data_IF_877814000125
#
_entry.id   IF_877814000125
#
_cell.length_a   1.000
_cell.length_b   1.000
_cell.length_c   1.000
_cell.angle_alpha   90.00
_cell.angle_beta   90.00
_cell.angle_gamma   90.00
#
_symmetry.space_group_name_H-M   'P 1'
#
loop_
_entity.id
_entity.type
_entity.pdbx_description
1 polymer ?
#
# COMPACT_ATOMS: atom_id res chain seq x y z
N UNK A 1 -6.78 -13.35 -14.03
CA UNK A 1 -6.40 -11.82 -13.55
C UNK A 1 -6.30 -11.18 -14.37
N UNK A 2 -5.06 -11.22 -15.49
CA UNK A 2 -4.66 -10.18 -16.90
C UNK A 2 -6.71 -9.61 -17.48
N UNK A 3 -6.67 -10.43 -17.71
CA UNK A 3 -8.46 -10.35 -18.31
C UNK A 3 -9.77 -8.91 -17.57
N UNK A 4 -9.32 -9.54 -16.08
CA UNK A 4 -9.73 -8.55 -14.99
C UNK A 4 -8.97 -7.38 -14.85
N UNK A 5 -7.70 -6.97 -15.24
CA UNK A 5 -6.60 -5.29 -15.10
C UNK A 5 -7.02 -4.80 -16.54
N UNK A 6 -7.02 -6.07 -18.39
CA UNK A 6 -7.71 -5.13 -18.99
C UNK A 6 -8.91 -4.84 -18.82
N UNK A 7 -10.12 -5.27 -18.48
CA UNK A 7 -11.28 -4.76 -18.24
C UNK A 7 -11.65 -3.39 -17.51
N UNK A 8 -10.24 -2.99 -16.36
CA UNK A 8 -11.13 -2.43 -15.60
C UNK A 8 -10.32 -1.17 -16.04
N UNK A 9 -8.98 -1.37 -16.91
CA UNK A 9 -7.90 -0.64 -18.02
C UNK A 9 -8.87 0.29 -18.93
N UNK A 10 -9.94 -0.99 -19.53
CA UNK A 10 -10.36 -0.19 -20.96
C UNK A 10 -11.71 0.22 -20.55
N UNK A 11 -12.65 0.07 -19.79
CA UNK A 11 -13.83 -0.06 -19.18
C UNK A 11 -14.25 1.42 -18.00
N UNK A 12 -12.87 1.54 -17.57
CA UNK A 12 -13.47 2.46 -16.35
C UNK A 12 -12.24 3.37 -17.18
N UNK A 13 -12.73 5.02 -15.99
CA UNK A 13 -12.20 6.14 -16.13
C UNK A 13 -11.26 6.33 -15.22
N UNK A 14 -10.56 5.28 -14.09
CA UNK A 14 -9.51 5.00 -13.40
C UNK A 14 -8.22 5.71 -13.85
N UNK A 15 -8.08 6.75 -12.60
CA UNK A 15 -6.62 7.56 -12.71
C UNK A 15 -5.24 6.50 -12.28
N UNK A 16 -5.30 5.81 -11.53
CA UNK A 16 -4.51 4.85 -10.86
C UNK A 16 -5.16 3.64 -10.58
N UNK A 17 -4.61 2.21 -10.96
CA UNK A 17 -4.97 0.76 -10.53
C UNK A 17 -3.81 0.87 -9.31
N UNK A 18 -4.33 0.34 -7.79
CA UNK A 18 -3.75 -0.02 -7.24
C UNK A 18 -3.65 -1.67 -7.30
N UNK A 19 -2.85 -2.52 -6.92
CA UNK A 19 -2.30 -3.76 -6.88
C UNK A 19 -1.85 -4.60 -4.99
N UNK A 20 -1.95 -5.21 -4.91
CA UNK A 20 -1.37 -5.64 -3.58
C UNK A 20 -0.07 -6.80 -3.90
N UNK A 21 0.91 -6.43 -3.70
CA UNK A 21 1.99 -8.08 -4.00
C UNK A 21 2.49 -8.34 -2.75
N UNK A 22 2.57 -9.66 -2.73
CA UNK A 22 2.63 -10.75 -1.55
C UNK A 22 3.59 -11.44 -2.62
N UNK A 23 5.52 -11.50 -2.05
CA UNK A 23 6.59 -12.56 -2.70
C UNK A 23 7.01 -13.43 -1.89
N UNK A 24 6.78 -13.18 -0.32
CA UNK A 24 7.09 -13.54 0.80
C UNK A 24 6.01 -14.13 1.82
N UNK A 25 5.27 -15.42 1.97
CA UNK A 25 3.82 -15.32 2.60
C UNK A 25 5.08 -16.00 4.37
N UNK A 26 5.77 -16.46 4.13
CA UNK A 26 6.16 -16.56 5.81
C UNK A 26 6.60 -15.48 6.42
N UNK A 27 6.85 -14.52 5.83
CA UNK A 27 6.99 -12.71 6.46
C UNK A 27 5.83 -12.27 6.56
N UNK A 28 4.78 -12.72 5.72
CA UNK A 28 3.61 -11.61 5.68
C UNK A 28 3.07 -12.44 6.46
N UNK A 29 2.51 -13.96 6.92
CA UNK A 29 1.61 -14.32 7.69
C UNK A 29 2.66 -15.67 8.47
N UNK A 30 1.32 -16.20 9.53
CA UNK A 30 1.99 -17.09 10.66
C UNK A 30 1.94 -18.27 10.01
N UNK A 31 2.74 -19.43 9.94
CA UNK A 31 2.16 -20.94 9.58
C UNK A 31 1.15 -21.35 10.18
N UNK A 32 0.72 -20.80 11.33
CA UNK A 32 -0.16 -22.08 11.87
C UNK A 32 -1.61 -20.59 11.63
N UNK A 33 -1.77 -19.94 10.88
CA UNK A 33 -2.89 -19.12 10.22
C UNK A 33 -3.52 -20.15 9.86
N UNK A 34 -5.26 -20.26 10.05
CA UNK A 34 -6.02 -20.66 9.00
C UNK A 34 -5.54 -20.67 7.27
N UNK A 35 -5.82 -19.80 7.29
CA UNK A 35 -5.66 -19.70 5.44
C UNK A 35 -3.94 -19.53 4.80
N UNK A 36 -3.20 -19.61 5.74
CA UNK A 36 -2.03 -19.60 5.41
C UNK A 36 -1.96 -20.47 3.82
N UNK A 37 -1.88 -22.11 4.05
CA UNK A 37 -1.88 -22.53 2.74
C UNK A 37 -2.78 -22.01 1.58
N UNK A 38 -3.94 -21.46 1.71
CA UNK A 38 -4.71 -21.04 0.42
C UNK A 38 -4.19 -19.78 -0.03
N UNK A 39 -3.48 -18.73 0.84
CA UNK A 39 -2.65 -17.81 0.89
C UNK A 39 -1.51 -17.94 -0.06
N UNK A 40 -0.80 -18.95 -0.13
CA UNK A 40 0.60 -19.54 -0.17
C UNK A 40 -0.12 -20.39 -1.51
N UNK A 41 -1.12 -20.74 -1.84
CA UNK A 41 -1.69 -21.50 -2.96
C UNK A 41 -1.85 -19.93 -4.32
N UNK A 42 -2.09 -19.71 -3.57
CA UNK A 42 -2.70 -18.23 -4.70
C UNK A 42 -2.15 -16.97 -5.03
N UNK A 43 -0.76 -17.02 -4.61
CA UNK A 43 0.23 -16.35 -4.71
C UNK A 43 0.59 -16.15 -6.05
N UNK A 44 0.56 -14.80 -6.95
CA UNK A 44 1.01 -15.11 -7.89
C UNK A 44 2.67 -15.06 -8.18
N UNK A 45 3.65 -15.08 -9.33
CA UNK A 45 5.03 -15.39 -10.01
C UNK A 45 5.80 -14.41 -9.76
N UNK A 46 6.55 -13.60 -9.93
CA UNK A 46 7.46 -12.51 -10.17
C UNK A 46 7.15 -12.34 -11.78
N UNK A 47 7.21 -13.32 -12.51
CA UNK A 47 6.98 -13.30 -13.67
C UNK A 47 5.40 -12.42 -14.09
N UNK A 48 4.27 -12.91 -13.64
CA UNK A 48 3.32 -12.86 -13.74
C UNK A 48 2.59 -11.45 -13.04
N UNK A 49 3.50 -10.70 -11.69
CA UNK A 49 3.40 -9.60 -11.92
C UNK A 49 4.12 -8.43 -12.48
N UNK A 50 5.13 -8.78 -13.03
CA UNK A 50 5.92 -8.30 -13.80
C UNK A 50 4.81 -7.67 -15.09
N UNK A 51 3.98 -9.00 -15.53
CA UNK A 51 3.57 -9.01 -16.60
C UNK A 51 2.13 -7.85 -16.56
N UNK A 52 1.27 -7.98 -15.43
CA UNK A 52 -0.10 -7.05 -14.92
C UNK A 52 0.56 -5.73 -14.48
N UNK A 53 1.91 -5.48 -14.24
CA UNK A 53 2.72 -3.92 -13.82
C UNK A 53 2.89 -3.12 -15.25
N UNK A 54 3.56 -3.94 -16.31
CA UNK A 54 3.11 -3.39 -17.32
C UNK A 54 2.28 -3.72 -17.97
N UNK A 55 1.81 -4.35 -18.20
CA UNK A 55 0.07 -3.89 -18.83
C UNK A 55 -0.38 -2.47 -18.25
N UNK A 56 -0.35 -1.80 -16.59
CA UNK A 56 -0.89 -0.91 -16.44
C UNK A 56 -0.13 0.47 -17.05
N UNK A 57 0.89 0.02 -16.75
CA UNK A 57 2.34 1.25 -17.23
C UNK A 57 1.97 1.37 -18.84
N UNK A 58 2.11 0.49 -19.85
CA UNK A 58 1.80 0.19 -21.45
C UNK A 58 0.44 1.21 -21.27
N UNK A 59 -0.70 1.14 -20.51
CA UNK A 59 -2.15 1.85 -20.97
C UNK A 59 -2.24 2.98 -20.22
N UNK A 60 -1.23 3.88 -19.79
CA UNK A 60 -0.94 5.44 -19.61
C UNK A 60 -1.74 5.30 -17.90
N UNK A 61 -1.69 4.50 -17.29
CA UNK A 61 -2.15 4.54 -16.17
C UNK A 61 -1.15 4.49 -14.84
N UNK A 62 -1.60 5.08 -14.12
CA UNK A 62 -0.51 5.39 -13.01
C UNK A 62 -0.56 4.44 -11.51
N UNK A 63 0.09 3.51 -11.38
CA UNK A 63 0.23 2.35 -10.97
C UNK A 63 0.65 2.75 -8.82
N UNK A 64 -0.38 2.25 -8.23
CA UNK A 64 -0.20 2.35 -6.96
C UNK A 64 0.33 0.46 -6.60
N UNK A 65 1.11 0.46 -5.49
CA UNK A 65 1.48 -1.08 -4.80
C UNK A 65 1.69 -1.09 -3.58
N UNK A 66 0.77 -1.72 -3.29
CA UNK A 66 0.84 -1.95 -1.89
C UNK A 66 2.21 -3.45 -1.44
N UNK A 67 2.62 -2.63 -0.99
CA UNK A 67 3.68 -4.31 -0.14
C UNK A 67 2.70 -5.00 1.17
N UNK A 68 3.51 -6.11 0.95
CA UNK A 68 3.17 -7.22 2.25
C UNK A 68 4.10 -7.71 3.04
N UNK A 69 5.64 -7.46 2.03
CA UNK A 69 6.52 -8.72 2.75
C UNK A 69 7.43 -7.66 1.76
N UNK A 70 9.16 -7.55 2.57
CA UNK A 70 10.37 -6.73 2.29
C UNK A 70 10.41 -7.23 0.97
N UNK A 71 10.49 -8.31 0.21
CA UNK A 71 10.56 -8.74 -0.69
C UNK A 71 9.57 -8.50 -2.08
N UNK A 72 8.62 -8.19 -1.70
CA UNK A 72 7.72 -7.38 -2.92
C UNK A 72 7.71 -6.04 -3.05
N UNK A 73 8.73 -5.27 -2.01
CA UNK A 73 9.46 -4.19 -1.89
C UNK A 73 10.14 -4.03 -3.15
N UNK A 74 11.43 -5.03 -2.56
CA UNK A 74 12.76 -5.33 -3.91
C UNK A 74 11.97 -5.14 -5.36
N UNK A 75 11.29 -5.95 -5.39
CA UNK A 75 10.70 -6.48 -6.62
C UNK A 75 10.28 -5.28 -7.38
N UNK A 76 8.99 -4.66 -6.31
CA UNK A 76 7.89 -3.50 -6.87
C UNK A 76 8.65 -2.58 -6.78
N UNK A 77 10.23 -1.98 -6.54
CA UNK A 77 10.47 -0.76 -6.71
C UNK A 77 11.28 -0.49 -7.88
N UNK A 78 11.45 -1.86 -8.70
CA UNK A 78 12.31 -1.73 -9.91
C UNK A 78 10.81 -1.24 -11.04
N UNK A 79 10.02 -1.10 -10.40
CA UNK A 79 8.85 -0.68 -11.45
C UNK A 79 8.44 0.47 -11.87
N UNK A 80 9.31 1.55 -10.58
CA UNK A 80 8.93 2.71 -10.30
C UNK A 80 7.15 3.19 -10.08
N UNK A 81 6.91 2.35 -9.74
CA UNK A 81 5.41 3.50 -9.14
C UNK A 81 5.33 4.45 -8.90
N UNK A 82 3.86 4.68 -9.44
CA UNK A 82 3.63 6.38 -8.94
C UNK A 82 3.53 6.58 -7.76
N UNK A 83 2.88 6.00 -6.69
CA UNK A 83 2.30 5.43 -5.40
C UNK A 83 3.23 3.87 -4.82
N UNK A 84 3.42 4.15 -3.44
CA UNK A 84 3.38 3.15 -2.96
C UNK A 84 2.69 3.13 -1.49
N UNK A 85 2.05 1.56 -1.32
CA UNK A 85 1.53 1.79 0.02
C UNK A 85 2.37 0.83 0.89
N UNK A 86 2.07 1.19 2.26
CA UNK A 86 2.27 0.27 3.75
C UNK A 86 0.62 0.21 4.16
N UNK A 87 -0.09 -1.45 4.62
CA UNK A 87 -1.29 -0.61 5.19
C UNK A 87 -0.65 -0.38 6.73
N UNK A 88 -2.16 -0.07 7.71
CA UNK A 88 -2.10 0.66 8.87
C UNK A 88 -1.11 -0.47 9.78
N UNK A 89 -1.46 -1.89 9.60
CA UNK A 89 -1.27 -2.79 10.84
C UNK A 89 0.18 -3.14 10.16
N UNK A 90 1.03 -3.05 9.20
CA UNK A 90 2.94 -2.60 8.75
C UNK A 90 3.72 -1.48 8.91
N UNK A 91 2.65 -0.30 10.11
CA UNK A 91 3.10 1.11 10.24
C UNK A 91 4.42 0.98 11.26
N UNK A 92 4.36 -0.61 11.95
CA UNK A 92 5.06 -0.46 12.90
C UNK A 92 5.95 -1.75 12.83
N UNK A 93 6.62 -2.51 11.46
CA UNK A 93 6.89 -3.38 11.34
C UNK A 93 8.33 -2.34 9.85
N UNK A 94 9.18 -2.46 11.99
CA UNK A 94 10.40 -1.76 11.15
C UNK A 94 11.53 -1.94 10.09
N UNK A 95 11.69 -3.52 9.76
CA UNK A 95 11.95 -3.90 8.56
C UNK A 95 11.07 -3.22 7.38
N UNK A 96 10.30 -3.72 7.59
CA UNK A 96 9.00 -3.02 6.14
C UNK A 96 9.47 -1.48 6.23
N UNK A 97 9.49 -0.99 6.74
CA UNK A 97 9.85 0.76 6.51
C UNK A 97 11.60 0.81 6.63
N UNK A 98 12.01 0.07 6.82
CA UNK A 98 14.01 0.37 6.44
C UNK A 98 14.29 0.03 5.07
N UNK A 99 13.41 -1.10 4.87
CA UNK A 99 13.13 -1.43 2.87
C UNK A 99 12.56 -0.12 1.90
N UNK A 100 11.37 0.01 2.53
CA UNK A 100 10.90 1.07 1.90
C UNK A 100 11.86 2.33 1.92
N UNK A 101 12.48 2.31 3.02
CA UNK A 101 13.38 3.85 3.24
C UNK A 101 14.47 3.62 2.14
N UNK A 102 14.90 2.66 1.83
CA UNK A 102 15.88 2.23 1.13
C UNK A 102 15.86 2.17 -0.42
N UNK A 103 14.87 1.67 -0.77
CA UNK A 103 14.67 1.31 -2.13
C UNK A 103 13.18 2.27 -2.98
N UNK A 104 12.80 3.02 -2.18
CA UNK A 104 11.72 3.88 -2.84
C UNK A 104 12.42 5.20 -3.50
N UNK A 105 12.12 5.49 -4.23
CA UNK A 105 12.80 6.92 -5.11
C UNK A 105 12.11 8.23 -4.11
N UNK A 106 12.86 8.80 -4.14
CA UNK A 106 12.68 9.88 -3.55
C UNK A 106 11.24 10.86 -4.70
N UNK A 107 10.72 10.70 -5.65
CA UNK A 107 10.03 11.19 -6.64
C UNK A 107 8.48 10.22 -6.33
N UNK A 108 8.85 9.51 -5.57
CA UNK A 108 7.80 8.21 -5.57
C UNK A 108 6.77 8.50 -4.32
N UNK A 109 5.29 8.63 -4.03
CA UNK A 109 4.82 8.95 -3.09
C UNK A 109 4.43 7.64 -2.32
N UNK A 110 4.66 7.72 -1.13
CA UNK A 110 5.03 7.10 0.13
C UNK A 110 3.14 7.21 0.84
N UNK A 111 2.57 6.39 0.52
CA UNK A 111 1.10 6.12 1.30
C UNK A 111 1.20 4.91 2.17
N UNK A 112 1.03 5.95 3.69
CA UNK A 112 0.61 5.22 4.81
C UNK A 112 -1.34 5.09 5.01
N UNK A 113 -1.42 3.89 5.26
CA UNK A 113 -2.94 3.63 5.65
C UNK A 113 -3.09 3.66 7.07
N UNK A 114 -3.33 5.17 7.58
CA UNK A 114 -3.44 5.21 9.25
C UNK A 114 -4.47 5.08 9.86
N UNK A 115 -5.33 4.27 9.27
CA UNK A 115 -7.01 4.00 9.92
C UNK A 115 -6.36 3.00 11.18
N UNK A 116 -6.72 3.05 12.42
CA UNK A 116 -6.64 2.73 13.91
C UNK A 116 -5.70 2.68 14.39
N UNK A 117 -4.81 3.83 13.61
CA UNK A 117 -3.28 4.10 14.56
C UNK A 117 -3.37 5.09 15.66
N UNK A 118 -2.51 5.16 16.87
CA UNK A 118 -2.46 6.19 17.34
C UNK A 118 -1.30 7.20 16.78
N UNK A 119 -1.69 8.58 17.34
CA UNK A 119 -0.63 9.28 16.69
C UNK A 119 0.85 9.09 16.81
N UNK A 120 1.27 8.81 17.91
CA UNK A 120 2.89 8.67 18.14
C UNK A 120 3.16 7.13 16.70
N UNK A 121 2.04 6.57 16.18
CA UNK A 121 2.92 5.19 15.91
C UNK A 121 2.89 6.11 14.51
N UNK A 122 2.04 6.69 14.12
CA UNK A 122 2.04 7.65 12.71
C UNK A 122 3.37 8.31 12.72
N UNK A 123 3.93 9.41 13.69
CA UNK A 123 4.88 9.73 13.73
C UNK A 123 5.88 9.34 13.90
N UNK A 124 6.25 8.10 14.25
CA UNK A 124 7.24 7.20 14.01
C UNK A 124 7.54 6.49 12.65
N UNK A 125 5.96 6.11 12.06
CA UNK A 125 6.69 5.61 10.87
C UNK A 125 7.67 7.10 10.16
N UNK A 126 6.78 8.22 10.19
CA UNK A 126 7.11 9.42 9.25
C UNK A 126 8.65 10.04 9.27
N UNK A 127 8.93 9.01 10.79
CA UNK A 127 10.40 10.03 11.40
C UNK A 127 11.36 9.12 10.75
N UNK A 128 11.05 7.77 11.03
CA UNK A 128 11.88 6.21 10.50
C UNK A 128 12.11 6.46 8.80
N UNK A 129 10.78 6.58 7.72
CA UNK A 129 11.48 6.82 6.48
C UNK A 129 12.18 7.81 6.45
N UNK A 130 11.88 8.80 6.60
CA UNK A 130 12.38 10.47 6.33
C UNK A 130 12.33 10.64 4.60
N UNK A 131 11.01 10.25 4.48
CA UNK A 131 10.87 11.10 2.92
C UNK A 131 9.79 11.81 3.22
N UNK A 132 9.84 12.57 2.15
CA UNK A 132 9.06 14.24 1.77
C UNK A 132 7.92 13.64 1.33
N UNK A 133 7.46 12.91 0.37
CA UNK A 133 5.89 12.73 -0.19
C UNK A 133 5.43 11.82 0.17
N UNK A 134 5.31 11.82 1.59
CA UNK A 134 4.50 10.96 2.45
C UNK A 134 2.49 11.44 1.63
N UNK A 135 1.78 10.67 1.71
CA UNK A 135 0.29 10.68 1.93
C UNK A 135 -0.31 9.94 3.18
N UNK A 136 -0.71 10.43 4.22
CA UNK A 136 -2.07 10.09 5.05
C UNK A 136 -3.50 9.56 4.81
N UNK A 137 -3.08 8.13 4.49
CA UNK A 137 -4.71 7.51 3.85
C UNK A 137 -5.53 6.94 5.13
N UNK A 138 -6.43 7.51 5.00
CA UNK A 138 -7.44 7.72 6.49
C UNK A 138 -8.83 5.98 6.25
N UNK A 139 -8.88 5.72 7.19
CA UNK A 139 -9.96 4.48 6.68
C UNK A 139 -10.67 3.72 8.03
N UNK A 140 -11.21 3.03 7.62
CA UNK A 140 -11.54 2.26 9.08
C UNK A 140 -11.27 0.90 8.79
N UNK A 141 -10.95 0.15 9.43
CA UNK A 141 -10.72 -1.27 9.06
C UNK A 141 -11.92 -2.42 9.72
N UNK A 142 -12.90 -2.31 8.93
CA UNK A 142 -13.87 -2.98 9.20
C UNK A 142 -14.61 -3.12 7.54
N UNK A 143 -14.75 -4.61 7.11
CA UNK A 143 -15.41 -4.84 5.78
C UNK A 143 -17.17 -5.39 6.16
N UNK A 144 -18.55 -4.29 5.82
CA UNK A 144 -18.92 -3.35 5.61
C UNK A 144 -18.43 -2.45 6.64
N UNK A 145 -17.58 -1.11 6.75
CA UNK A 145 -17.40 -0.21 7.97
C UNK A 145 -19.19 0.58 7.79
N UNK A 146 -19.31 0.72 8.93
CA UNK A 146 -20.66 1.65 9.96
C UNK A 146 -20.58 2.92 9.26
N UNK A 147 -21.35 3.74 9.11
CA UNK A 147 -21.47 5.32 8.37
C UNK A 147 -21.25 5.95 9.52
N UNK A 148 -21.48 5.67 10.81
CA UNK A 148 -20.95 6.72 11.89
C UNK A 148 -19.87 6.16 12.72
N UNK A 149 -19.19 5.42 12.18
CA UNK A 149 -17.47 4.89 12.34
C UNK A 149 -16.19 5.57 11.87
N UNK A 150 -16.12 6.15 10.39
CA UNK A 150 -15.92 6.75 9.52
C UNK A 150 -15.35 8.23 9.91
N UNK A 151 -16.14 8.55 10.92
CA UNK A 151 -15.35 9.68 11.61
C UNK A 151 -14.29 10.74 10.90
N UNK A 152 -14.65 11.49 9.86
CA UNK A 152 -14.00 12.30 9.34
C UNK A 152 -12.97 14.02 10.28
N UNK A 153 -14.19 14.02 11.50
CA UNK A 153 -13.28 15.38 12.28
C UNK A 153 -12.31 14.48 13.22
N UNK A 154 -11.96 13.39 13.02
CA UNK A 154 -10.91 12.09 13.75
C UNK A 154 -9.53 13.09 12.47
N UNK A 155 -9.64 12.43 10.84
CA UNK A 155 -8.65 12.96 9.67
C UNK A 155 -8.78 14.45 10.07
N UNK A 156 -9.76 15.17 10.17
CA UNK A 156 -9.27 16.72 9.60
C UNK A 156 -8.75 17.36 11.25
N UNK A 157 -8.59 16.73 12.53
CA UNK A 157 -7.67 17.06 13.09
C UNK A 157 -6.16 16.33 13.03
N UNK A 158 -6.42 15.12 12.75
CA UNK A 158 -4.44 14.67 12.10
C UNK A 158 -4.28 15.87 10.92
N UNK A 159 -5.05 16.09 10.11
CA UNK A 159 -4.71 16.78 8.58
C UNK A 159 -4.19 18.43 9.22
N UNK A 160 -4.66 18.60 10.68
CA UNK A 160 -4.03 20.01 11.27
C UNK A 160 -2.65 19.53 11.61
N UNK A 161 -2.50 18.53 12.17
CA UNK A 161 -1.49 18.23 13.15
C UNK A 161 0.01 18.33 12.15
N UNK A 162 -0.31 17.49 10.53
CA UNK A 162 0.83 17.26 9.63
C UNK A 162 0.62 18.25 8.21
N UNK A 163 0.58 19.24 8.40
CA UNK A 163 0.03 19.91 6.96
C UNK A 163 0.84 20.25 5.86
N UNK A 164 1.73 19.25 6.40
CA UNK A 164 3.22 19.41 5.50
C UNK A 164 2.58 18.14 3.94
N UNK A 165 1.98 17.02 4.79
CA UNK A 165 1.54 15.72 3.52
C UNK A 165 0.12 15.95 3.19
N UNK A 166 -0.22 15.23 2.29
CA UNK A 166 -1.09 14.87 1.68
C UNK A 166 -1.92 13.48 2.41
N UNK A 167 -3.07 14.01 2.05
CA UNK A 167 -3.68 13.26 2.38
C UNK A 167 -5.47 12.50 1.37
N UNK A 168 -5.78 11.46 2.38
CA UNK A 168 -6.51 10.65 1.01
C UNK A 168 -7.94 9.79 2.10
N UNK A 169 -8.91 9.10 1.80
CA UNK A 169 -9.75 8.15 2.21
C UNK A 169 -9.98 6.91 1.59
N UNK A 170 -9.59 5.74 2.18
CA UNK A 170 -9.81 4.31 1.42
C UNK A 170 -11.41 3.93 2.63
#
# INVERSE_FOLDING_TARGET
MERLVNDILQKTKLDVLKMHITLDVDEYMNLSHTTYNDTKNKMFSEELWSDLIKQVKNNNKDLMLLYNDTKAIEFGAQFEPQLVELHSVCLNDIFLLDVIKNNISSNTHVVFGVGGLTLNEIEYAINRIEHQNIVLMFGFQNFPTRYENVNFKKSQRIMKLFPEFRYGYA
#
